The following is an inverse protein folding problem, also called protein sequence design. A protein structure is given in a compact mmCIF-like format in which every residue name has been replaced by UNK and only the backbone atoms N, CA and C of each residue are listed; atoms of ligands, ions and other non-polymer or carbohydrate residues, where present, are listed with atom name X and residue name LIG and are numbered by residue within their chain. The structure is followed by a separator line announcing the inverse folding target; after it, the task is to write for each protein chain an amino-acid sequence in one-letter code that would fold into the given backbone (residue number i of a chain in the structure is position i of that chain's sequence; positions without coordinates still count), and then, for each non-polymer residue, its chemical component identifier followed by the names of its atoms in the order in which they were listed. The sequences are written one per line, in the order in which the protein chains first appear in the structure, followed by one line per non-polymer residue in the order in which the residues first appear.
data_IF_847406688013
#
_entry.id   IF_847406688013
#
_cell.length_a   1.000
_cell.length_b   1.000
_cell.length_c   1.000
_cell.angle_alpha   90.00
_cell.angle_beta   90.00
_cell.angle_gamma   90.00
#
_symmetry.space_group_name_H-M   'P 1'
#
loop_
_entity.id
_entity.type
_entity.pdbx_description
1 polymer ?
#
# COMPACT_ATOMS: atom_id res chain seq x y z
N UNK A 1 6.07 15.99 20.40
CA UNK A 1 6.72 16.02 18.51
C UNK A 1 5.60 16.84 18.20
N UNK A 2 6.15 17.82 17.27
CA UNK A 2 5.11 18.55 16.49
C UNK A 2 4.33 17.64 15.20
N UNK A 3 2.64 18.06 15.30
CA UNK A 3 1.65 17.47 14.59
C UNK A 3 2.42 17.17 13.45
N UNK A 4 2.13 15.65 12.16
CA UNK A 4 2.70 16.01 10.54
C UNK A 4 1.98 16.84 9.90
N UNK A 5 2.20 17.82 9.35
CA UNK A 5 2.02 19.12 8.74
C UNK A 5 1.32 18.32 7.16
N UNK A 6 0.32 18.87 6.55
CA UNK A 6 -0.61 18.52 5.50
C UNK A 6 0.09 17.90 4.48
N UNK A 7 1.92 18.38 4.50
CA UNK A 7 2.53 17.76 3.20
C UNK A 7 3.15 16.48 3.36
N UNK A 8 3.33 16.37 5.29
CA UNK A 8 4.16 15.23 5.62
C UNK A 8 2.89 14.10 5.29
N UNK A 9 1.35 14.13 5.70
CA UNK A 9 0.40 13.43 5.22
C UNK A 9 -0.14 13.01 3.55
N UNK A 10 0.15 13.88 2.55
CA UNK A 10 0.90 13.78 1.08
C UNK A 10 1.44 12.80 0.83
N UNK A 11 2.63 13.19 1.52
CA UNK A 11 4.18 12.03 1.55
C UNK A 11 3.79 10.98 1.82
N UNK A 12 3.02 10.33 3.27
CA UNK A 12 3.11 9.61 3.52
C UNK A 12 1.25 8.61 2.42
N UNK A 13 0.52 9.07 2.21
CA UNK A 13 -0.31 8.80 1.86
C UNK A 13 -0.09 8.32 0.38
N UNK A 14 1.12 9.31 -0.58
CA UNK A 14 1.65 8.82 -1.81
C UNK A 14 2.62 7.65 -1.60
N UNK A 15 3.55 7.53 -0.32
CA UNK A 15 4.32 6.31 -0.16
C UNK A 15 3.45 5.20 -0.58
N UNK A 16 2.32 5.28 0.30
CA UNK A 16 1.52 4.20 1.21
C UNK A 16 0.83 3.07 -0.56
N UNK A 17 0.51 4.83 -1.42
CA UNK A 17 -0.31 4.25 -2.77
C UNK A 17 1.26 3.41 -3.99
N UNK A 18 2.38 4.00 -3.65
CA UNK A 18 3.26 3.28 -4.52
C UNK A 18 3.37 1.92 -3.69
N UNK A 19 3.50 1.75 -2.30
CA UNK A 19 3.12 0.45 -2.24
C UNK A 19 2.00 -0.87 -2.37
N UNK A 20 1.12 -0.08 -2.43
CA UNK A 20 -0.39 -0.42 -3.57
C UNK A 20 -0.11 -0.93 -5.52
N UNK A 21 0.86 -0.17 -5.54
CA UNK A 21 1.26 -0.47 -6.81
C UNK A 21 2.65 -1.60 -7.29
N UNK A 22 3.16 -2.08 -6.06
CA UNK A 22 4.17 -2.85 -6.05
C UNK A 22 3.68 -5.14 -5.58
N UNK A 23 2.03 -4.52 -4.96
CA UNK A 23 1.02 -5.37 -5.14
C UNK A 23 0.54 -5.55 -6.79
N UNK A 24 0.61 -4.86 -7.56
CA UNK A 24 -0.35 -5.09 -9.00
C UNK A 24 0.94 -5.67 -9.71
N UNK A 25 2.07 -5.40 -9.56
CA UNK A 25 3.28 -6.20 -10.40
C UNK A 25 3.54 -7.28 -9.85
N UNK A 26 3.60 -7.95 -8.61
CA UNK A 26 3.35 -9.02 -7.61
C UNK A 26 2.51 -9.88 -8.60
N UNK A 27 1.44 -10.15 -8.22
CA UNK A 27 0.11 -10.13 -9.08
C UNK A 27 0.49 -10.12 -10.30
N UNK A 28 0.47 -9.37 -10.86
CA UNK A 28 1.06 -9.61 -12.49
C UNK A 28 2.34 -10.55 -13.18
N UNK A 29 3.31 -10.31 -12.19
CA UNK A 29 4.01 -11.75 -12.08
C UNK A 29 3.92 -12.81 -11.89
N UNK A 30 2.93 -13.12 -10.94
CA UNK A 30 2.45 -14.21 -11.26
C UNK A 30 1.58 -15.10 -11.48
N UNK A 31 0.29 -13.85 -12.50
CA UNK A 31 -0.09 -14.31 -13.40
C UNK A 31 0.74 -14.69 -15.16
N UNK A 32 1.75 -14.25 -15.11
CA UNK A 32 2.43 -14.58 -16.40
C UNK A 32 3.37 -16.11 -15.94
N UNK A 33 3.72 -16.18 -14.82
CA UNK A 33 4.36 -17.04 -14.18
C UNK A 33 3.48 -18.49 -14.21
N UNK A 34 2.35 -18.68 -13.95
CA UNK A 34 1.22 -19.47 -14.20
C UNK A 34 1.23 -19.98 -15.85
N UNK A 35 1.15 -18.59 -16.42
CA UNK A 35 1.19 -18.75 -18.04
C UNK A 35 2.27 -19.49 -18.65
N UNK A 36 3.19 -19.75 -17.75
CA UNK A 36 4.67 -20.16 -18.42
C UNK A 36 5.41 -19.08 -19.18
N UNK A 37 5.03 -17.81 -18.98
CA UNK A 37 5.74 -16.84 -19.68
C UNK A 37 7.10 -15.97 -18.99
N UNK A 38 8.02 -16.74 -18.86
CA UNK A 38 9.40 -16.99 -17.82
C UNK A 38 9.51 -15.29 -18.32
N UNK A 39 9.90 -14.79 -19.68
CA UNK A 39 10.22 -13.31 -19.87
C UNK A 39 9.59 -12.42 -19.36
N UNK A 40 8.27 -12.00 -19.46
CA UNK A 40 7.33 -11.29 -18.92
C UNK A 40 6.99 -11.43 -17.51
N UNK A 41 7.15 -12.55 -16.54
CA UNK A 41 7.47 -12.63 -15.38
C UNK A 41 8.63 -11.94 -14.32
N UNK A 42 9.97 -11.99 -15.36
CA UNK A 42 11.13 -11.11 -15.04
C UNK A 42 11.11 -9.65 -14.81
N UNK A 43 9.76 -9.35 -16.35
CA UNK A 43 10.10 -7.99 -16.44
C UNK A 43 9.04 -7.50 -14.92
N UNK A 44 8.10 -7.97 -15.12
CA UNK A 44 7.14 -7.63 -13.84
C UNK A 44 7.93 -7.78 -12.54
N UNK A 45 8.91 -8.70 -12.27
CA UNK A 45 9.59 -8.91 -11.07
C UNK A 45 10.79 -7.59 -10.88
N UNK A 46 11.54 -7.29 -11.49
CA UNK A 46 12.18 -5.97 -11.81
C UNK A 46 11.02 -4.85 -11.62
N UNK A 47 10.00 -4.93 -12.31
CA UNK A 47 9.29 -3.41 -12.19
C UNK A 47 8.64 -3.26 -10.57
N UNK A 48 8.54 -4.60 -9.90
CA UNK A 48 8.27 -4.84 -8.51
C UNK A 48 9.19 -4.67 -7.28
N UNK A 49 10.51 -4.79 -7.93
CA UNK A 49 11.74 -4.85 -7.02
C UNK A 49 12.45 -3.09 -7.01
N UNK A 50 11.58 -2.20 -8.65
CA UNK A 50 11.99 -1.08 -8.82
C UNK A 50 11.37 0.03 -8.02
N UNK A 51 9.59 -0.83 -7.69
CA UNK A 51 8.95 0.27 -7.24
C UNK A 51 9.11 -0.32 -5.21
N UNK A 52 9.51 -1.45 -5.25
CA UNK A 52 9.95 -1.53 -3.70
C UNK A 52 10.96 -0.23 -3.41
N UNK A 53 12.14 -0.62 -3.91
CA UNK A 53 13.27 0.56 -3.97
C UNK A 53 12.89 1.97 -3.87
N UNK A 54 12.40 2.43 -4.85
CA UNK A 54 11.19 3.77 -4.95
C UNK A 54 10.39 3.80 -3.73
N UNK A 55 9.50 3.34 -2.69
CA UNK A 55 9.34 3.11 -1.67
C UNK A 55 9.80 3.22 -0.42
N UNK A 56 10.84 2.31 -0.53
CA UNK A 56 11.62 1.91 0.71
C UNK A 56 12.59 3.63 0.84
N UNK A 57 12.67 4.19 -0.23
CA UNK A 57 13.42 5.51 -0.02
C UNK A 57 12.47 6.82 0.18
N UNK A 58 11.38 6.38 -0.04
CA UNK A 58 10.14 7.56 0.42
C UNK A 58 9.58 7.25 1.84
N UNK A 59 10.06 5.60 2.29
CA UNK A 59 9.50 5.39 3.59
C UNK A 59 10.36 6.09 4.46
N UNK A 60 11.84 6.01 4.59
CA UNK A 60 12.73 6.98 5.09
C UNK A 60 12.43 7.90 5.35
N UNK A 61 11.98 8.57 4.37
CA UNK A 61 11.76 10.20 4.06
C UNK A 61 10.41 10.07 5.53
N UNK A 62 9.32 9.35 5.07
CA UNK A 62 8.05 9.70 6.10
C UNK A 62 8.57 9.34 7.52
N UNK A 63 9.03 8.46 7.91
CA UNK A 63 9.82 7.65 9.15
C UNK A 63 10.49 9.21 9.66
N UNK A 64 11.34 10.08 9.65
CA UNK A 64 12.02 10.74 9.55
C UNK A 64 11.10 12.52 9.89
N UNK A 65 9.77 12.22 9.65
CA UNK A 65 8.34 13.24 9.77
C UNK A 65 7.50 13.11 10.50
N UNK A 66 7.77 11.72 11.39
CA UNK A 66 6.21 11.33 11.78
C UNK A 66 6.92 10.39 12.90
N UNK A 67 6.20 10.41 14.06
CA UNK A 67 5.95 8.79 15.07
C UNK A 67 5.71 7.71 14.18
N UNK A 68 6.84 6.81 14.32
CA UNK A 68 7.00 5.17 14.00
C UNK A 68 5.25 4.59 14.54
N UNK A 69 4.68 5.21 15.36
CA UNK A 69 3.56 4.23 15.50
C UNK A 69 2.15 4.98 14.46
N UNK A 70 2.56 6.15 14.25
CA UNK A 70 1.85 7.37 13.70
C UNK A 70 1.65 6.54 12.15
N UNK A 71 3.08 6.37 11.90
CA UNK A 71 3.39 6.19 10.68
C UNK A 71 2.56 4.50 10.09
N UNK A 72 2.84 3.64 10.60
CA UNK A 72 2.85 2.04 10.81
C UNK A 72 1.43 2.20 10.48
N UNK A 73 0.58 2.70 11.46
CA UNK A 73 -0.77 2.61 12.11
C UNK A 73 -1.74 2.94 10.35
N UNK A 74 -1.59 3.94 10.05
CA UNK A 74 -1.55 4.21 8.13
C UNK A 74 -1.38 3.55 7.22
N UNK A 75 0.00 2.39 7.78
CA UNK A 75 -0.40 1.43 6.75
C UNK A 75 -1.55 0.11 6.40
N UNK A 76 -2.05 0.39 7.52
CA UNK A 76 -3.79 -0.03 7.15
C UNK A 76 -4.55 0.25 6.07
N UNK A 77 -4.46 1.79 5.33
CA UNK A 77 -4.78 2.24 4.33
C UNK A 77 -3.91 1.67 3.28
N UNK A 78 -2.79 1.51 3.12
CA UNK A 78 -2.12 0.59 1.98
C UNK A 78 -3.20 -1.05 1.69
N UNK A 79 -4.13 -1.03 2.58
CA UNK A 79 -5.10 -3.03 2.51
C UNK A 79 -6.09 -2.40 1.28
N UNK A 80 -6.80 -0.74 1.77
CA UNK A 80 -8.03 0.11 0.95
C UNK A 80 -7.54 -0.18 -0.79
N UNK A 81 -6.47 0.32 -0.71
CA UNK A 81 -5.56 0.81 -2.17
C UNK A 81 -5.41 -0.89 -2.81
N UNK A 82 -4.83 -2.00 -2.40
CA UNK A 82 -4.41 -3.08 -2.64
C UNK A 82 -5.99 -3.59 -3.15
N UNK A 83 -7.04 -3.33 -2.35
CA UNK A 83 -8.31 -4.02 -2.43
C UNK A 83 -9.44 -4.01 -3.71
N UNK A 84 -8.79 -1.58 -3.88
CA UNK A 84 -9.39 -1.35 -5.00
C UNK A 84 -8.64 -1.59 -6.22
N UNK A 85 -7.27 -1.56 -6.34
CA UNK A 85 -6.60 -2.25 -7.60
C UNK A 85 -7.40 -3.81 -8.11
N UNK A 86 -7.11 -4.84 -6.83
CA UNK A 86 -8.01 -5.71 -7.13
C UNK A 86 -9.11 -5.50 -8.12
N UNK A 87 -9.99 -5.00 -7.24
CA UNK A 87 -11.37 -4.48 -8.17
C UNK A 87 -10.90 -4.29 -9.73
N UNK A 88 -10.05 -3.11 -9.59
CA UNK A 88 -9.98 -2.41 -10.87
C UNK A 88 -9.19 -3.18 -11.87
N UNK A 89 -7.85 -3.43 -11.80
CA UNK A 89 -7.27 -3.79 -13.06
C UNK A 89 -7.35 -6.00 -12.96
N UNK A 90 -7.87 -6.43 -11.93
CA UNK A 90 -8.17 -7.86 -11.65
C UNK A 90 -9.12 -8.51 -11.80
N UNK A 91 -10.11 -7.70 -12.04
CA UNK A 91 -11.98 -7.71 -11.45
C UNK A 91 -12.07 -8.36 -10.56
N UNK A 92 -11.70 -8.49 -9.40
CA UNK A 92 -11.75 -9.06 -7.91
C UNK A 92 -13.66 -8.35 -7.73
N UNK A 93 -13.75 -9.69 -7.35
CA UNK A 93 -15.23 -8.85 -6.80
C UNK A 93 -14.94 -8.47 -4.95
N UNK A 94 -15.40 -7.89 -4.75
CA UNK A 94 -15.44 -6.95 -3.34
C UNK A 94 -17.08 -7.88 -2.71
N UNK A 95 -16.68 -8.75 -1.62
CA UNK A 95 -17.45 -9.94 -1.11
C UNK A 95 -17.79 -8.71 0.18
N UNK A 96 -18.73 -9.35 0.73
CA UNK A 96 -19.36 -8.85 2.01
C UNK A 96 -17.96 -8.77 3.15
N UNK A 97 -17.84 -9.98 3.31
CA UNK A 97 -16.52 -10.23 4.20
C UNK A 97 -15.22 -9.71 3.81
N UNK A 98 -15.24 -9.17 2.60
CA UNK A 98 -13.68 -8.11 2.24
C UNK A 98 -14.32 -6.82 2.84
N UNK A 99 -15.21 -6.28 2.29
CA UNK A 99 -16.26 -4.72 3.06
C UNK A 99 -15.59 -5.29 4.32
N UNK A 100 -16.46 -6.05 5.16
CA UNK A 100 -16.76 -5.69 6.90
C UNK A 100 -15.07 -5.61 7.28
N UNK A 101 -13.90 -6.56 6.75
CA UNK A 101 -12.44 -6.58 7.29
C UNK A 101 -12.01 -4.97 6.63
N UNK A 102 -12.21 -4.70 5.45
CA UNK A 102 -11.48 -3.44 5.10
C UNK A 102 -12.43 -2.41 5.84
N UNK A 103 -13.45 -2.39 6.84
CA UNK A 103 -13.84 -1.02 7.49
C UNK A 103 -13.08 -1.54 8.75
N UNK A 104 -13.28 -2.81 9.24
CA UNK A 104 -12.06 -2.77 10.65
C UNK A 104 -10.78 -2.83 10.72
N UNK A 105 -10.12 -2.66 9.59
CA UNK A 105 -8.89 -1.84 9.49
C UNK A 105 -8.78 -0.65 9.32
N UNK A 106 -9.48 -0.19 8.63
CA UNK A 106 -9.94 1.32 8.52
C UNK A 106 -10.38 2.49 9.69
N UNK A 107 -10.91 1.47 10.80
CA UNK A 107 -11.35 1.95 12.26
C UNK A 107 -10.48 2.02 12.67
N UNK A 108 -9.50 1.08 12.67
CA UNK A 108 -8.57 0.77 13.93
C UNK A 108 -7.49 1.96 13.24
N UNK A 109 -7.02 2.06 12.17
CA UNK A 109 -6.25 3.65 11.82
C UNK A 109 -7.08 4.38 12.35
N UNK A 110 -7.53 4.82 12.02
CA UNK A 110 -8.53 6.31 12.47
C UNK A 110 -8.45 6.24 14.47
N UNK A 111 -8.60 5.18 14.81
CA UNK A 111 -8.25 5.28 16.30
C UNK A 111 -6.90 5.45 17.03
N UNK A 112 -5.76 4.97 16.40
CA UNK A 112 -4.47 5.40 16.37
C UNK A 112 -4.66 7.26 16.09
N UNK A 113 -5.27 7.27 14.32
CA UNK A 113 -4.97 8.80 13.99
C UNK A 113 -5.44 9.50 15.18
N UNK A 114 -6.43 9.23 15.65
CA UNK A 114 -7.10 10.16 16.99
C UNK A 114 -6.45 10.45 18.21
N UNK A 115 -5.86 9.48 18.36
CA UNK A 115 -5.80 8.91 19.69
C UNK A 115 -4.07 9.95 19.85
N UNK A 116 -3.72 10.30 18.59
CA UNK A 116 -2.25 11.46 18.18
C UNK A 116 -2.88 12.89 18.24
N UNK A 117 -4.04 12.98 18.21
CA UNK A 117 -4.65 14.38 17.63
C UNK A 117 -4.39 14.78 18.90
#
# INVERSE_FOLDING_TARGET
MSRPNGRSMLLLHGTLLIYAVVSVFAKLAGLRLAAQDAGMTLAFLAAEAAALLAYSLLWQLVLRRMPLGFAYSNKGVCTLWTALFGLAFFGEQMTWGKAAGLVVVLAGVALVVTDHE
#
